data_IF_543131129212
#
_entry.id   IF_543131129212
#
_cell.length_a   1.000
_cell.length_b   1.000
_cell.length_c   1.000
_cell.angle_alpha   90.00
_cell.angle_beta   90.00
_cell.angle_gamma   90.00
#
_symmetry.space_group_name_H-M   'P 1'
#
loop_
_entity.id
_entity.type
_entity.pdbx_description
1 polymer ?
#
# COMPACT_ATOMS: atom_id res chain seq x y z
N UNK A 1 3.29 6.39 11.02
CA UNK A 1 4.16 6.25 9.61
C UNK A 1 3.09 5.52 8.53
N UNK A 2 2.97 6.30 7.57
CA UNK A 2 1.99 5.75 6.65
C UNK A 2 2.97 5.58 5.26
N UNK A 3 3.30 4.02 4.83
CA UNK A 3 4.02 3.78 3.83
C UNK A 3 3.92 4.22 2.20
N UNK A 4 3.08 5.01 2.29
CA UNK A 4 2.00 5.23 1.42
C UNK A 4 1.57 7.03 0.81
N UNK A 5 1.45 7.35 0.18
CA UNK A 5 0.88 8.80 -0.41
C UNK A 5 -0.06 9.15 0.57
N UNK A 6 -0.66 10.62 0.67
CA UNK A 6 -1.45 10.96 1.29
C UNK A 6 -3.06 10.85 0.34
N UNK A 7 -3.89 10.52 0.81
CA UNK A 7 -5.31 10.31 0.62
C UNK A 7 -5.36 8.70 0.19
N UNK A 8 -4.21 7.88 0.37
CA UNK A 8 -4.45 6.77 -0.19
C UNK A 8 -5.53 6.27 0.85
N UNK A 9 -6.17 4.63 0.64
CA UNK A 9 -6.95 4.14 1.67
C UNK A 9 -6.14 3.79 3.04
N UNK A 10 -5.01 3.93 3.08
CA UNK A 10 -4.15 3.50 4.44
C UNK A 10 -4.16 4.60 5.30
N UNK A 11 -3.91 5.76 4.05
CA UNK A 11 -3.57 7.13 5.01
C UNK A 11 -5.54 7.44 5.57
N UNK A 12 -6.10 7.24 4.83
CA UNK A 12 -7.26 8.03 5.64
C UNK A 12 -7.74 7.18 6.82
N UNK A 13 -7.12 5.47 6.68
CA UNK A 13 -7.73 4.56 8.01
C UNK A 13 -7.04 5.44 9.50
N UNK A 14 -5.32 5.33 8.80
CA UNK A 14 -4.62 5.94 9.98
C UNK A 14 -4.87 7.37 10.10
N UNK A 15 -5.30 8.56 9.60
CA UNK A 15 -5.80 9.07 10.70
C UNK A 15 -7.02 9.36 10.87
N UNK A 16 -7.74 8.71 10.62
CA UNK A 16 -9.06 8.56 11.95
C UNK A 16 -8.89 7.83 12.76
N UNK A 17 -7.52 6.91 13.22
CA UNK A 17 -7.51 6.24 14.45
C UNK A 17 -6.04 7.36 15.23
N UNK A 18 -5.70 8.20 14.38
CA UNK A 18 -4.48 9.04 15.11
C UNK A 18 -5.61 9.62 15.82
N UNK A 19 -7.02 10.55 15.26
CA UNK A 19 -7.69 11.21 16.10
C UNK A 19 -7.98 10.88 17.36
N UNK A 20 -8.41 9.30 17.19
CA UNK A 20 -9.12 8.47 18.31
C UNK A 20 -8.10 8.37 19.29
N UNK A 21 -7.21 7.45 18.94
CA UNK A 21 -5.94 7.78 19.91
C UNK A 21 -5.15 8.88 20.46
N UNK A 22 -5.39 10.44 19.88
CA UNK A 22 -4.94 11.01 20.25
C UNK A 22 -6.07 11.74 21.80
N UNK A 23 -7.18 11.75 21.04
CA UNK A 23 -8.46 11.83 22.60
C UNK A 23 -7.74 11.17 23.48
N UNK A 24 -7.93 9.91 23.52
CA UNK A 24 -7.65 8.69 24.20
C UNK A 24 -5.76 9.04 25.31
N UNK A 25 -4.99 9.14 24.59
CA UNK A 25 -3.81 9.45 25.26
C UNK A 25 -3.52 10.81 25.57
N UNK A 26 -4.46 11.82 24.70
CA UNK A 26 -3.64 13.06 25.85
C UNK A 26 -3.10 13.64 25.02
N UNK A 27 -2.24 13.29 23.94
CA UNK A 27 -1.05 13.78 23.46
C UNK A 27 -1.47 13.67 21.99
N UNK A 28 -0.90 14.50 21.09
CA UNK A 28 -1.26 14.89 19.49
C UNK A 28 -0.32 13.53 18.43
N UNK A 29 -1.26 13.07 18.11
CA UNK A 29 -0.61 11.98 16.96
C UNK A 29 -0.28 12.42 15.67
N UNK A 30 0.57 12.59 15.12
CA UNK A 30 1.13 12.62 13.70
C UNK A 30 1.36 11.79 12.53
N UNK A 31 0.07 12.04 11.77
CA UNK A 31 0.33 11.05 10.34
C UNK A 31 1.73 11.29 9.23
N UNK A 32 2.81 10.56 9.32
CA UNK A 32 3.97 11.32 8.29
C UNK A 32 3.44 10.03 7.05
N UNK A 33 3.33 10.54 6.00
CA UNK A 33 3.17 9.76 4.74
C UNK A 33 4.46 9.51 4.21
N UNK A 34 5.10 8.55 4.14
CA UNK A 34 6.09 7.96 3.79
C UNK A 34 6.63 7.28 2.62
N UNK A 35 5.84 7.51 1.75
CA UNK A 35 5.65 7.31 0.14
C UNK A 35 7.21 6.21 -0.56
N UNK A 36 6.73 5.74 -1.31
CA UNK A 36 7.76 4.81 -2.56
C UNK A 36 8.74 3.63 -2.61
N UNK A 37 8.97 3.00 -3.69
CA UNK A 37 10.12 1.52 -2.94
C UNK A 37 8.77 0.52 -2.83
N UNK A 38 7.58 0.48 -3.07
CA UNK A 38 6.80 -0.30 -2.47
C UNK A 38 6.27 -0.58 -0.99
N UNK A 39 6.68 0.62 -0.55
CA UNK A 39 6.45 0.98 1.09
C UNK A 39 8.15 0.43 1.60
N UNK A 40 9.23 0.53 0.94
CA UNK A 40 10.19 -0.11 1.43
C UNK A 40 10.99 1.46 2.16
N UNK A 41 10.49 2.56 1.80
CA UNK A 41 11.10 3.62 2.56
C UNK A 41 10.95 3.99 4.13
N UNK A 42 9.31 3.75 4.16
CA UNK A 42 8.81 3.66 5.68
C UNK A 42 8.82 2.42 6.04
N UNK A 43 9.12 1.88 5.92
CA UNK A 43 9.27 0.36 6.46
C UNK A 43 10.69 0.43 7.01
N UNK A 44 12.13 0.39 6.68
CA UNK A 44 13.45 0.72 7.35
C UNK A 44 13.63 1.90 8.35
N UNK A 45 12.90 3.20 7.59
CA UNK A 45 13.01 4.39 8.78
C UNK A 45 12.09 4.01 10.05
N UNK A 46 11.15 2.74 10.19
CA UNK A 46 10.43 2.51 10.87
C UNK A 46 11.32 1.81 12.10
N UNK A 47 11.72 0.09 11.24
CA UNK A 47 12.78 -0.87 11.47
C UNK A 47 13.94 -0.48 12.76
N UNK A 48 14.52 1.16 12.00
CA UNK A 48 15.82 1.79 12.29
C UNK A 48 15.77 3.07 13.76
N UNK A 49 14.17 2.77 14.18
CA UNK A 49 13.64 4.02 14.62
C UNK A 49 14.12 3.29 16.46
N UNK A 50 14.19 4.13 17.53
CA UNK A 50 13.87 3.54 18.63
C UNK A 50 12.99 2.92 19.07
N UNK A 51 13.03 2.28 19.87
CA UNK A 51 11.52 1.18 19.92
C UNK A 51 10.98 1.37 21.26
N UNK A 52 10.72 3.46 21.33
CA UNK A 52 9.92 3.77 22.61
C UNK A 52 8.39 3.94 22.96
N UNK A 53 8.21 3.50 21.45
CA UNK A 53 6.60 3.36 21.22
C UNK A 53 6.12 4.94 20.50
N UNK A 54 7.07 6.22 20.34
CA UNK A 54 6.69 6.86 19.98
C UNK A 54 6.63 7.18 17.87
N UNK A 55 7.01 5.89 17.65
CA UNK A 55 6.94 6.24 16.18
C UNK A 55 6.45 4.23 15.41
N UNK A 56 5.21 4.56 15.47
CA UNK A 56 4.62 3.54 15.27
C UNK A 56 4.13 3.20 13.23
N UNK A 57 4.49 2.27 12.97
CA UNK A 57 3.66 2.26 11.45
C UNK A 57 2.96 0.97 11.08
N UNK A 58 2.22 1.84 10.18
CA UNK A 58 0.95 1.35 9.52
C UNK A 58 1.40 0.30 8.53
N UNK A 59 1.57 -1.30 8.83
CA UNK A 59 1.59 -2.48 8.14
C UNK A 59 0.12 -2.13 6.62
N UNK A 60 0.84 -2.71 5.95
CA UNK A 60 -0.14 -3.76 4.59
C UNK A 60 -0.14 -5.05 4.10
N UNK A 61 -0.68 -5.52 3.39
CA UNK A 61 -0.74 -6.89 2.77
C UNK A 61 0.63 -6.63 2.14
N UNK A 62 1.10 -5.37 1.01
CA UNK A 62 2.48 -5.31 0.64
C UNK A 62 3.32 -5.35 1.22
N UNK A 63 3.40 -4.31 2.50
CA UNK A 63 5.18 -4.52 3.17
C UNK A 63 5.01 -5.89 4.28
N UNK A 64 4.12 -6.56 4.45
CA UNK A 64 4.57 -7.57 5.18
C UNK A 64 4.03 -8.78 4.74
N UNK A 65 3.56 -9.10 3.55
CA UNK A 65 3.52 -10.36 3.37
C UNK A 65 3.74 -10.45 1.43
N UNK A 66 3.49 -9.33 0.35
CA UNK A 66 3.17 -9.59 -0.72
C UNK A 66 5.10 -9.10 -0.93
N UNK A 67 5.60 -8.17 -0.26
CA UNK A 67 6.87 -7.78 -0.39
C UNK A 67 8.18 -9.20 -0.34
N UNK A 68 7.58 -10.34 0.26
CA UNK A 68 8.52 -11.35 0.90
C UNK A 68 8.61 -12.59 -0.16
N UNK A 69 7.10 -11.99 -1.56
CA UNK A 69 7.12 -13.16 -2.40
C UNK A 69 7.42 -12.51 -3.33
N UNK A 70 7.67 -10.95 -3.76
CA UNK A 70 7.65 -10.68 -4.79
C UNK A 70 9.34 -10.34 -5.00
N UNK A 71 10.03 -10.14 -3.94
CA UNK A 71 11.08 -9.33 -4.08
C UNK A 71 12.23 -10.35 -3.38
N UNK A 72 13.56 -11.06 -4.09
CA UNK A 72 14.45 -12.03 -3.53
C UNK A 72 15.17 -11.50 -2.30
N UNK A 73 15.10 -9.85 -1.94
CA UNK A 73 15.69 -9.38 -0.79
C UNK A 73 15.10 -8.30 -0.33
N UNK A 74 14.50 -8.69 0.54
CA UNK A 74 13.83 -7.09 1.45
C UNK A 74 15.11 -6.25 2.24
N UNK A 75 15.16 -5.23 2.23
CA UNK A 75 16.09 -4.25 3.31
C UNK A 75 15.65 -4.08 4.32
N UNK A 76 14.72 -4.59 5.14
CA UNK A 76 13.83 -5.30 6.51
C UNK A 76 13.43 -6.57 6.28
N UNK A 77 13.33 -7.42 7.62
CA UNK A 77 12.76 -7.97 8.37
C UNK A 77 10.89 -8.22 8.29
N UNK A 78 10.05 -8.63 7.73
CA UNK A 78 8.82 -7.90 7.96
C UNK A 78 8.07 -8.95 9.72
N UNK A 79 8.73 -9.81 10.16
CA UNK A 79 8.33 -10.02 11.25
C UNK A 79 8.76 -9.88 12.40
N UNK A 80 10.88 -10.11 12.39
CA UNK A 80 11.58 -9.27 13.45
C UNK A 80 12.17 -8.73 13.70
N UNK A 81 11.67 -7.32 12.81
CA UNK A 81 11.90 -5.93 12.83
C UNK A 81 10.66 -5.06 13.53
N UNK A 82 9.58 -5.68 13.67
CA UNK A 82 8.20 -5.11 13.53
C UNK A 82 7.19 -6.02 15.41
N UNK A 83 7.06 -5.26 16.28
CA UNK A 83 6.30 -5.32 17.10
C UNK A 83 4.71 -5.42 16.84
N UNK A 84 3.78 -6.58 16.62
CA UNK A 84 2.35 -6.03 16.34
C UNK A 84 1.75 -5.75 17.45
N UNK A 85 1.14 -4.77 16.95
CA UNK A 85 0.30 -3.69 17.76
C UNK A 85 -1.31 -4.54 17.69
N UNK A 86 -1.65 -4.39 16.85
CA UNK A 86 -3.69 -4.62 17.02
C UNK A 86 -3.49 -4.69 14.52
N UNK A 87 -4.72 -5.56 14.67
CA UNK A 87 -5.55 -5.62 13.72
C UNK A 87 -6.55 -4.32 13.00
N UNK A 88 -5.94 -3.37 12.18
CA UNK A 88 -6.80 -2.07 11.80
C UNK A 88 -7.99 -2.34 10.97
N UNK A 89 -8.07 -3.52 10.53
CA UNK A 89 -9.34 -4.02 9.61
C UNK A 89 -9.33 -4.80 8.23
N UNK A 90 -10.15 -5.22 7.45
CA UNK A 90 -9.76 -5.92 6.38
C UNK A 90 -10.25 -4.85 5.00
N UNK A 91 -9.36 -4.65 4.75
CA UNK A 91 -9.34 -3.30 3.08
C UNK A 91 -9.30 -4.37 1.88
N UNK A 92 -10.99 -4.65 1.51
CA UNK A 92 -10.95 -6.02 0.26
C UNK A 92 -10.53 -4.74 -0.96
N UNK A 93 -9.84 -5.66 -1.97
CA UNK A 93 -9.31 -4.97 -3.23
C UNK A 93 -10.52 -5.32 -4.08
N UNK A 94 -10.54 -4.05 -4.52
CA UNK A 94 -11.79 -4.19 -5.97
C UNK A 94 -11.38 -4.03 -7.19
N UNK A 95 -11.59 -4.44 -8.32
CA UNK A 95 -11.10 -4.03 -9.75
C UNK A 95 -12.56 -3.30 -10.06
N UNK A 96 -11.57 -2.15 -10.59
CA UNK A 96 -12.36 -0.86 -11.34
C UNK A 96 -12.04 -0.70 -12.57
N UNK A 97 -12.84 -0.88 -13.70
CA UNK A 97 -12.42 -0.42 -15.30
C UNK A 97 -12.90 1.32 -15.31
N UNK A 98 -12.60 1.89 -16.19
CA UNK A 98 -13.14 2.97 -16.73
C UNK A 98 -13.95 2.44 -17.74
N UNK A 99 -15.28 2.85 -17.78
CA UNK A 99 -16.04 2.26 -18.66
C UNK A 99 -16.08 2.92 -20.03
N UNK A 100 -15.61 3.98 -20.14
CA UNK A 100 -15.50 4.91 -21.63
C UNK A 100 -14.58 3.93 -22.37
N UNK A 101 -13.46 3.10 -21.64
CA UNK A 101 -12.21 2.33 -22.13
C UNK A 101 -12.66 1.28 -22.17
N UNK A 102 -12.84 0.40 -21.52
CA UNK A 102 -13.31 -1.29 -20.75
C UNK A 102 -14.80 -0.86 -20.48
N UNK A 103 -15.87 -1.21 -21.59
CA UNK A 103 -17.49 -1.19 -21.38
C UNK A 103 -17.71 -2.49 -21.12
N UNK A 104 -17.06 -3.14 -20.12
CA UNK A 104 -17.17 -4.21 -19.09
C UNK A 104 -18.31 -4.01 -18.15
N UNK A 105 -19.20 -4.94 -18.11
CA UNK A 105 -20.38 -4.85 -16.74
C UNK A 105 -19.98 -6.06 -15.80
N UNK A 106 -19.39 -7.09 -16.36
CA UNK A 106 -18.85 -8.20 -15.71
C UNK A 106 -17.43 -8.46 -15.59
N UNK A 107 -17.37 -9.80 -14.91
CA UNK A 107 -15.31 -10.26 -14.91
C UNK A 107 -16.07 -11.06 -16.05
N UNK A 108 -16.45 -12.00 -16.63
CA UNK A 108 -16.35 -12.59 -17.75
C UNK A 108 -16.40 -11.61 -19.37
N UNK A 109 -17.14 -10.36 -19.25
CA UNK A 109 -16.79 -9.75 -20.54
C UNK A 109 -15.59 -8.76 -20.14
N UNK A 110 -15.00 -8.42 -19.34
CA UNK A 110 -13.46 -7.58 -19.12
C UNK A 110 -12.43 -9.27 -19.28
N UNK A 111 -12.74 -10.12 -18.95
CA UNK A 111 -11.56 -11.08 -19.33
C UNK A 111 -11.72 -11.14 -21.05
N UNK A 112 -12.72 -11.21 -21.41
CA UNK A 112 -12.98 -11.29 -22.75
C UNK A 112 -12.48 -10.25 -23.89
N UNK A 113 -12.65 -9.11 -23.32
CA UNK A 113 -11.89 -7.91 -23.72
C UNK A 113 -10.47 -7.64 -23.54
N UNK A 114 -10.30 -7.90 -22.53
CA UNK A 114 -8.83 -7.93 -22.47
C UNK A 114 -7.68 -9.07 -23.44
N UNK A 115 -8.35 -10.35 -23.45
CA UNK A 115 -8.11 -11.36 -24.53
C UNK A 115 -7.68 -10.38 -26.14
N UNK A 116 -9.33 -9.96 -26.77
CA UNK A 116 -9.52 -9.37 -27.22
C UNK A 116 -8.28 -7.76 -27.81
N UNK A 117 -8.08 -7.26 -26.54
CA UNK A 117 -7.34 -5.83 -26.69
C UNK A 117 -5.85 -5.61 -25.80
N UNK A 118 -5.15 -6.97 -25.99
CA UNK A 118 -3.89 -6.97 -25.03
C UNK A 118 -3.36 -5.68 -24.75
N UNK A 119 -2.89 -5.36 -25.73
CA UNK A 119 -2.26 -3.96 -25.79
C UNK A 119 -2.22 -2.41 -25.45
N UNK A 120 -3.61 -2.03 -25.14
CA UNK A 120 -4.68 -1.15 -25.13
C UNK A 120 -4.96 -0.77 -23.84
N UNK A 121 -5.00 -1.82 -22.28
CA UNK A 121 -4.88 -1.76 -20.86
C UNK A 121 -3.80 -1.64 -20.39
N UNK A 122 -4.26 -0.17 -19.57
CA UNK A 122 -2.91 0.37 -18.30
C UNK A 122 -3.26 -0.34 -16.96
N UNK A 123 -2.90 -1.17 -16.25
CA UNK A 123 -3.65 -1.65 -14.97
C UNK A 123 -2.87 -0.50 -13.90
N UNK A 124 -3.53 -0.03 -13.37
CA UNK A 124 -3.41 0.91 -12.14
C UNK A 124 -2.85 0.10 -11.01
N UNK A 125 -2.05 0.07 -10.13
CA UNK A 125 -1.70 -0.66 -9.48
C UNK A 125 -0.81 0.14 -7.53
N UNK A 126 -1.19 0.12 -6.80
CA UNK A 126 -0.73 1.27 -5.77
C UNK A 126 0.45 0.80 -5.79
N UNK A 127 1.53 1.49 -6.61
CA UNK A 127 3.15 1.26 -5.93
C UNK A 127 3.28 -0.01 -7.14
N UNK A 128 3.72 0.01 -8.58
CA UNK A 128 4.07 -0.72 -9.34
C UNK A 128 5.74 -1.07 -8.61
N UNK A 129 6.02 -2.63 -9.03
CA UNK A 129 7.14 -2.92 -8.59
C UNK A 129 8.42 -2.16 -9.75
N UNK A 130 9.45 -1.62 -9.42
CA UNK A 130 10.21 -0.72 -10.31
C UNK A 130 10.22 -1.39 -11.89
N UNK A 131 10.85 -2.28 -11.85
CA UNK A 131 10.41 -3.71 -12.96
C UNK A 131 9.01 -3.11 -13.97
N UNK A 132 8.29 -2.90 -13.50
CA UNK A 132 6.74 -2.29 -14.28
C UNK A 132 6.80 -1.08 -14.52
N UNK A 133 7.52 0.14 -13.59
CA UNK A 133 7.12 1.10 -14.50
C UNK A 133 8.04 1.62 -15.53
N UNK A 134 9.01 0.36 -16.08
CA UNK A 134 9.81 0.57 -16.90
C UNK A 134 8.78 0.81 -18.72
N UNK A 135 7.95 -0.34 -18.48
CA UNK A 135 7.21 -0.49 -19.60
C UNK A 135 5.67 0.15 -19.90
N UNK A 136 6.25 1.31 -18.49
CA UNK A 136 4.60 2.17 -19.14
C UNK A 136 5.13 3.47 -19.44
N UNK A 137 6.18 3.57 -19.29
CA UNK A 137 7.02 4.94 -19.97
C UNK A 137 7.45 4.63 -21.45
N UNK A 138 7.25 3.80 -22.20
CA UNK A 138 7.86 3.44 -23.47
C UNK A 138 6.68 3.44 -24.34
N UNK A 139 5.16 3.88 -23.82
CA UNK A 139 4.22 3.79 -24.80
C UNK A 139 3.45 5.12 -24.32
#
# INVERSE_FOLDING_TARGET
>A
MVPFGAGSGTDKLARVLAEEVSKQVGQTVVVENKGGASGFIAAQDIARAKPDGYRIFVTSNTTHASNSALFKKLPYDPVKDFAPISKLGNIPLVLVVNPQSIPSKTVPEFIEHLKQNPIKCFLAVAAPPPELAENYSRY
#
